data_IF_347640836342
#
_entry.id   IF_347640836342
#
_cell.length_a   1.000
_cell.length_b   1.000
_cell.length_c   1.000
_cell.angle_alpha   90.00
_cell.angle_beta   90.00
_cell.angle_gamma   90.00
#
_symmetry.space_group_name_H-M   'P 1'
#
loop_
_entity.id
_entity.type
_entity.pdbx_description
1 polymer ?
#
# COMPACT_ATOMS: atom_id res chain seq x y z
N UNK A 1 43.36 59.26 -71.58
CA UNK A 1 42.87 60.16 -70.80
C UNK A 1 41.47 60.19 -70.42
N UNK A 2 40.72 60.95 -69.35
CA UNK A 2 39.44 60.78 -69.00
C UNK A 2 38.11 60.47 -70.13
N UNK A 3 37.06 60.23 -70.29
CA UNK A 3 36.57 59.41 -68.68
C UNK A 3 35.48 58.71 -69.14
N UNK A 4 34.11 57.74 -68.75
CA UNK A 4 33.68 57.84 -67.14
C UNK A 4 32.75 57.08 -67.25
N UNK A 5 31.47 56.51 -67.21
CA UNK A 5 30.16 55.73 -66.62
C UNK A 5 29.04 55.64 -67.13
N UNK A 6 28.15 54.41 -67.33
CA UNK A 6 26.23 54.75 -67.46
C UNK A 6 26.21 54.41 -68.90
N UNK A 7 25.55 53.99 -69.24
CA UNK A 7 24.02 52.84 -68.58
C UNK A 7 23.69 51.71 -69.06
N UNK A 8 22.36 51.23 -68.84
CA UNK A 8 22.06 49.93 -68.33
C UNK A 8 21.34 49.46 -69.52
N UNK A 9 21.70 48.28 -70.37
CA UNK A 9 20.83 47.52 -71.51
C UNK A 9 19.51 47.11 -71.54
N UNK A 10 19.04 47.00 -72.48
CA UNK A 10 17.14 46.27 -72.66
C UNK A 10 16.39 45.63 -72.39
N UNK A 11 15.34 45.21 -72.19
CA UNK A 11 14.49 43.83 -72.10
C UNK A 11 14.84 42.80 -73.28
N UNK A 12 15.00 41.51 -73.52
CA UNK A 12 14.36 40.64 -74.00
C UNK A 12 13.76 39.49 -73.23
N UNK A 13 12.50 39.00 -73.98
CA UNK A 13 11.65 38.23 -73.29
C UNK A 13 12.28 36.43 -72.99
N UNK A 14 12.50 35.67 -71.86
CA UNK A 14 11.84 34.43 -71.92
C UNK A 14 11.10 34.31 -71.25
N UNK A 15 10.13 33.23 -71.76
CA UNK A 15 9.08 32.63 -70.95
C UNK A 15 9.50 31.36 -70.07
N UNK A 16 9.52 31.23 -68.80
CA UNK A 16 10.41 30.09 -67.81
C UNK A 16 9.42 29.65 -67.37
N UNK A 17 8.76 28.47 -66.58
CA UNK A 17 8.32 28.44 -65.84
C UNK A 17 8.02 28.72 -64.04
N UNK A 18 7.17 29.40 -63.81
CA UNK A 18 6.56 29.65 -62.58
C UNK A 18 6.61 28.69 -61.41
N UNK A 19 7.91 28.08 -61.23
CA UNK A 19 8.04 26.87 -60.48
C UNK A 19 7.66 27.70 -59.06
N UNK A 20 6.16 27.72 -58.64
CA UNK A 20 5.99 27.89 -57.12
C UNK A 20 7.08 27.20 -56.19
N UNK A 21 7.96 27.79 -55.52
CA UNK A 21 9.04 27.76 -54.57
C UNK A 21 8.20 27.31 -53.11
N UNK A 22 7.01 26.71 -53.01
CA UNK A 22 6.64 26.21 -51.93
C UNK A 22 7.46 25.66 -50.41
N UNK A 23 8.29 27.10 -50.04
CA UNK A 23 8.81 26.63 -48.67
C UNK A 23 7.80 26.18 -47.80
N UNK A 24 7.70 25.06 -47.80
CA UNK A 24 6.95 24.28 -46.86
C UNK A 24 8.28 24.21 -45.60
N UNK A 25 7.89 25.71 -44.69
CA UNK A 25 8.47 26.09 -43.28
C UNK A 25 7.81 24.68 -42.76
N UNK A 26 8.89 24.12 -42.68
CA UNK A 26 8.68 22.44 -41.95
C UNK A 26 8.90 23.03 -40.42
N UNK A 27 7.91 24.04 -39.56
CA UNK A 27 7.43 23.68 -38.27
C UNK A 27 7.87 22.11 -37.75
N UNK A 28 8.82 22.41 -37.40
CA UNK A 28 9.07 21.21 -36.40
C UNK A 28 8.30 20.85 -35.22
N UNK A 29 7.38 20.36 -35.35
CA UNK A 29 6.56 20.28 -34.11
C UNK A 29 7.44 19.41 -33.16
N UNK A 30 7.54 20.79 -31.90
CA UNK A 30 8.61 20.33 -31.01
C UNK A 30 7.58 19.43 -30.17
N UNK A 31 7.38 18.10 -30.20
CA UNK A 31 6.34 17.32 -29.56
C UNK A 31 7.02 17.94 -27.51
N UNK A 32 5.49 18.57 -27.19
CA UNK A 32 5.83 19.04 -26.07
C UNK A 32 5.81 17.80 -24.90
N UNK A 33 6.96 17.51 -24.55
CA UNK A 33 7.62 16.75 -23.74
C UNK A 33 6.69 15.96 -22.86
N UNK A 34 6.43 14.98 -23.17
CA UNK A 34 4.99 14.27 -22.05
C UNK A 34 5.10 14.20 -21.26
N UNK A 35 4.61 15.30 -20.00
CA UNK A 35 4.74 15.37 -18.78
C UNK A 35 3.69 14.41 -17.64
N UNK A 36 4.79 14.05 -17.09
CA UNK A 36 4.87 12.31 -16.03
C UNK A 36 3.97 12.66 -15.04
N UNK A 37 4.84 13.74 -13.94
CA UNK A 37 4.95 14.51 -12.65
C UNK A 37 5.48 15.74 -12.66
N UNK A 38 5.91 15.83 -11.64
CA UNK A 38 6.90 17.00 -10.62
C UNK A 38 8.00 16.33 -9.77
N UNK A 39 8.89 17.23 -9.68
CA UNK A 39 9.94 17.19 -8.89
C UNK A 39 10.05 17.42 -7.48
N UNK A 40 8.92 16.99 -6.62
CA UNK A 40 8.07 17.27 -5.24
C UNK A 40 9.22 17.98 -4.50
N UNK A 41 10.37 17.20 -3.94
CA UNK A 41 11.31 17.44 -2.91
C UNK A 41 12.35 16.94 -3.46
N UNK A 42 13.60 17.91 -3.46
CA UNK A 42 14.89 18.26 -4.03
C UNK A 42 15.64 18.44 -3.26
N UNK A 43 16.66 17.54 -2.64
CA UNK A 43 17.88 17.82 -1.59
C UNK A 43 19.32 17.30 -2.48
N UNK A 44 19.48 18.60 -1.97
CA UNK A 44 21.11 18.73 -2.55
C UNK A 44 21.42 18.43 -4.11
N UNK A 45 22.60 17.73 -4.52
CA UNK A 45 23.03 17.70 -5.60
C UNK A 45 22.20 16.33 -6.65
N UNK A 46 21.22 17.37 -7.30
CA UNK A 46 20.06 16.43 -8.21
C UNK A 46 20.10 16.72 -9.63
N UNK A 47 19.93 15.91 -10.44
CA UNK A 47 20.41 17.02 -11.73
C UNK A 47 19.39 15.10 -13.26
N UNK A 48 19.07 16.20 -13.91
CA UNK A 48 18.10 15.03 -14.53
C UNK A 48 18.63 14.84 -15.99
N UNK A 49 17.56 14.93 -17.31
CA UNK A 49 18.11 15.11 -18.47
C UNK A 49 19.60 15.52 -18.79
N UNK A 50 19.69 17.19 -18.60
CA UNK A 50 20.77 17.89 -18.26
C UNK A 50 21.82 17.58 -17.36
N UNK A 51 22.67 16.99 -17.65
CA UNK A 51 23.72 16.71 -16.35
C UNK A 51 24.51 18.03 -15.64
N UNK A 52 24.44 19.04 -16.86
CA UNK A 52 25.04 20.37 -16.13
C UNK A 52 23.93 21.50 -15.80
N UNK A 53 22.83 21.00 -15.61
CA UNK A 53 21.88 21.86 -14.71
C UNK A 53 20.99 21.09 -13.77
N UNK A 54 21.41 21.39 -12.37
CA UNK A 54 20.43 20.83 -11.40
C UNK A 54 19.04 21.15 -12.12
N UNK A 55 18.07 20.26 -10.82
CA UNK A 55 16.84 19.41 -11.03
C UNK A 55 16.36 20.77 -9.59
N UNK A 56 15.04 21.69 -9.38
CA UNK A 56 14.48 22.17 -8.99
C UNK A 56 13.27 21.82 -8.03
N UNK A 57 12.85 22.23 -6.88
CA UNK A 57 11.72 21.48 -6.28
C UNK A 57 10.55 22.31 -7.75
N UNK A 58 8.94 21.47 -8.23
CA UNK A 58 8.50 22.04 -8.74
C UNK A 58 8.76 21.76 -10.01
N UNK A 59 9.68 21.16 -10.36
CA UNK A 59 10.21 20.97 -12.26
C UNK A 59 9.43 19.98 -12.13
N UNK A 60 8.96 20.12 -13.25
CA UNK A 60 8.04 18.92 -14.66
C UNK A 60 8.84 17.94 -14.53
N UNK A 61 8.78 16.82 -14.30
CA UNK A 61 9.07 15.49 -15.08
C UNK A 61 8.26 15.22 -16.50
N UNK A 62 9.26 14.55 -17.09
CA UNK A 62 9.27 14.65 -18.67
C UNK A 62 9.38 12.79 -19.02
N UNK A 63 8.90 12.71 -20.04
CA UNK A 63 9.30 10.93 -20.78
C UNK A 63 10.42 11.03 -21.28
N UNK A 64 10.97 9.86 -20.43
CA UNK A 64 12.29 9.31 -21.08
C UNK A 64 13.76 10.31 -19.99
N UNK A 65 13.51 10.65 -19.13
CA UNK A 65 13.88 11.52 -17.82
C UNK A 65 14.91 10.67 -17.52
N UNK A 66 16.03 10.94 -17.76
CA UNK A 66 17.02 10.69 -16.28
C UNK A 66 17.18 11.54 -15.30
N UNK A 67 16.78 10.82 -13.70
CA UNK A 67 17.58 11.51 -12.87
C UNK A 67 18.44 10.64 -11.43
N UNK A 68 19.43 11.78 -11.65
CA UNK A 68 20.56 11.28 -10.38
C UNK A 68 20.90 11.70 -9.24
N UNK A 69 21.45 11.06 -8.04
CA UNK A 69 21.36 12.16 -6.90
C UNK A 69 23.35 11.90 -7.13
N UNK A 70 23.72 13.12 -5.81
CA UNK A 70 25.29 13.13 -5.61
C UNK A 70 25.28 12.26 -4.63
N UNK A 71 26.34 12.62 -3.85
CA UNK A 71 26.31 12.52 -2.26
C UNK A 71 25.58 13.36 -1.40
N UNK A 72 24.93 12.72 -0.14
CA UNK A 72 24.12 13.81 0.59
C UNK A 72 23.09 14.22 0.00
N UNK A 73 22.53 13.44 -1.05
CA UNK A 73 21.54 14.30 -1.63
C UNK A 73 20.67 13.10 -1.77
N UNK A 74 19.13 13.99 -2.47
CA UNK A 74 17.78 12.93 -2.95
C UNK A 74 16.44 13.69 -3.42
N UNK A 75 15.71 12.85 -3.74
CA UNK A 75 14.77 13.22 -4.48
C UNK A 75 13.43 12.48 -4.43
N UNK A 76 12.35 13.10 -4.12
CA UNK A 76 11.01 12.61 -4.06
C UNK A 76 10.16 13.00 -5.82
N UNK A 77 10.13 12.26 -6.64
CA UNK A 77 8.73 12.52 -7.33
C UNK A 77 7.80 12.26 -7.42
N UNK A 78 7.00 12.97 -7.34
CA UNK A 78 5.50 12.58 -7.80
C UNK A 78 4.93 12.64 -8.92
N UNK A 79 4.14 11.76 -9.46
CA UNK A 79 3.74 11.63 -10.39
C UNK A 79 2.00 12.23 -10.85
N UNK A 80 1.65 12.32 -11.89
CA UNK A 80 -0.18 12.58 -12.13
C UNK A 80 -1.36 11.65 -11.53
N UNK A 81 -0.78 10.43 -11.38
CA UNK A 81 -1.52 9.67 -10.24
C UNK A 81 -1.49 9.41 -8.56
N UNK A 82 -0.64 11.08 -8.24
CA UNK A 82 -0.24 10.86 -7.24
C UNK A 82 1.19 9.63 -6.27
N UNK A 83 1.13 8.35 -7.20
CA UNK A 83 2.31 7.82 -7.02
C UNK A 83 3.61 8.77 -6.29
N UNK A 84 4.69 8.68 -5.97
CA UNK A 84 5.93 9.46 -4.60
C UNK A 84 6.54 8.05 -5.26
N UNK A 85 7.82 8.39 -5.87
CA UNK A 85 9.33 7.89 -6.23
C UNK A 85 9.56 8.77 -5.27
N UNK A 86 10.74 8.27 -4.13
CA UNK A 86 11.73 8.82 -3.36
C UNK A 86 13.31 7.87 -3.22
N UNK A 87 14.32 8.34 -4.42
CA UNK A 87 15.56 8.05 -4.06
C UNK A 87 16.65 8.71 -3.21
N UNK A 88 17.44 7.98 -2.76
CA UNK A 88 18.40 8.31 -1.88
C UNK A 88 20.00 8.66 -2.52
N UNK A 89 20.89 9.01 -1.77
CA UNK A 89 21.91 9.34 -2.45
C UNK A 89 23.38 8.28 -3.09
N UNK A 90 23.39 9.11 -4.49
CA UNK A 90 24.43 8.12 -5.73
C UNK A 90 23.75 7.25 -6.65
N UNK A 91 22.19 7.02 -6.48
CA UNK A 91 21.24 6.85 -7.04
C UNK A 91 20.98 7.25 -8.50
N UNK A 92 20.55 6.51 -9.37
CA UNK A 92 20.64 6.67 -11.00
C UNK A 92 19.59 5.82 -12.25
N UNK A 93 18.13 6.79 -12.06
CA UNK A 93 17.34 6.01 -12.65
C UNK A 93 16.77 6.63 -13.61
N UNK A 94 15.86 6.03 -14.39
CA UNK A 94 15.31 6.65 -15.52
C UNK A 94 13.70 6.26 -15.91
N UNK A 95 12.77 7.45 -16.58
CA UNK A 95 11.65 7.30 -16.07
C UNK A 95 11.33 6.97 -17.87
N UNK A 96 11.76 5.58 -17.99
CA UNK A 96 11.24 5.01 -19.17
C UNK A 96 10.16 4.48 -19.79
N UNK A 97 9.28 4.21 -20.91
CA UNK A 97 7.93 4.03 -21.71
C UNK A 97 6.87 4.68 -20.46
N UNK A 98 6.78 5.92 -20.08
CA UNK A 98 5.80 6.25 -18.86
C UNK A 98 4.86 6.99 -19.41
N UNK A 99 3.42 6.56 -19.50
CA UNK A 99 2.25 6.95 -20.03
C UNK A 99 1.16 7.12 -19.02
N UNK A 100 0.90 8.27 -18.53
CA UNK A 100 -0.57 8.87 -18.02
C UNK A 100 -1.48 8.91 -18.60
N UNK A 101 -2.51 7.75 -18.54
CA UNK A 101 -3.51 8.21 -19.17
C UNK A 101 -5.00 9.25 -18.15
N UNK A 102 -5.11 10.36 -18.68
CA UNK A 102 -6.23 11.21 -17.48
C UNK A 102 -7.55 10.83 -17.82
N UNK A 103 -8.53 9.84 -18.43
CA UNK A 103 -9.27 9.77 -18.82
C UNK A 103 -9.11 8.35 -17.66
N UNK A 104 -8.18 7.73 -17.17
CA UNK A 104 -8.45 6.43 -16.76
C UNK A 104 -7.84 6.15 -15.18
N UNK A 105 -6.73 7.33 -15.01
CA UNK A 105 -5.70 7.68 -13.87
C UNK A 105 -5.18 6.50 -13.66
N UNK A 106 -4.96 6.08 -14.87
CA UNK A 106 -3.41 4.86 -15.47
C UNK A 106 -2.37 5.47 -15.19
N UNK A 107 -1.33 5.12 -14.65
CA UNK A 107 0.12 5.41 -14.53
C UNK A 107 0.92 3.83 -15.50
N UNK A 108 0.74 4.14 -16.60
CA UNK A 108 1.48 2.65 -16.78
C UNK A 108 3.29 3.24 -16.92
N UNK A 109 4.37 2.00 -17.18
CA UNK A 109 5.55 2.59 -17.32
C UNK A 109 6.56 1.33 -16.58
N UNK A 110 8.17 1.97 -17.45
CA UNK A 110 8.99 1.16 -16.77
C UNK A 110 9.98 2.34 -15.90
N UNK A 111 10.55 1.86 -14.86
CA UNK A 111 11.45 2.73 -14.30
C UNK A 111 12.71 2.19 -14.14
N UNK A 112 14.03 2.27 -14.98
CA UNK A 112 15.32 1.63 -14.84
C UNK A 112 15.74 2.25 -13.55
N UNK A 113 16.12 1.54 -12.39
CA UNK A 113 16.78 1.79 -11.28
C UNK A 113 17.83 0.56 -11.53
N UNK A 114 19.22 2.03 -11.92
CA UNK A 114 20.38 1.52 -12.47
C UNK A 114 20.96 1.18 -10.68
N UNK A 115 21.47 1.69 -10.17
CA UNK A 115 22.01 1.94 -9.09
C UNK A 115 21.39 2.80 -7.52
N UNK A 116 21.80 2.75 -6.49
CA UNK A 116 20.86 3.22 -5.47
C UNK A 116 19.47 3.00 -4.39
N UNK A 117 19.33 3.82 -3.42
CA UNK A 117 18.11 3.31 -2.64
C UNK A 117 16.89 3.99 -3.31
N UNK A 118 15.52 3.26 -3.48
CA UNK A 118 14.51 3.91 -3.80
C UNK A 118 13.57 3.08 -2.90
N UNK A 119 12.34 4.36 -2.85
CA UNK A 119 11.07 3.79 -2.21
C UNK A 119 10.10 4.39 -2.95
N UNK A 120 8.89 3.04 -3.17
CA UNK A 120 7.53 3.39 -4.22
C UNK A 120 7.07 3.51 -3.02
N UNK A 121 6.00 4.22 -3.42
CA UNK A 121 4.31 4.74 -2.30
C UNK A 121 3.32 5.03 -3.81
N UNK A 122 2.78 3.74 -4.07
CA UNK A 122 1.50 4.52 -4.61
C UNK A 122 -0.11 4.47 -4.04
N UNK A 123 -0.92 5.34 -3.91
CA UNK A 123 -2.41 5.25 -3.33
C UNK A 123 -2.62 3.58 -3.87
N UNK A 124 -3.86 3.25 -2.78
CA UNK A 124 -4.78 2.06 -2.95
C UNK A 124 -5.27 2.39 -3.96
N UNK A 125 -5.86 3.60 -4.57
CA UNK A 125 -7.10 3.33 -6.13
C UNK A 125 -6.46 3.48 -7.06
N UNK A 126 -4.99 4.34 -7.26
CA UNK A 126 -4.46 4.40 -8.44
C UNK A 126 -3.88 3.23 -9.65
N UNK A 127 -4.74 2.71 -10.48
CA UNK A 127 -4.44 1.47 -11.24
C UNK A 127 -2.86 1.27 -12.05
N UNK A 128 -2.24 1.31 -11.07
CA UNK A 128 -0.58 1.64 -11.28
C UNK A 128 0.14 0.27 -12.22
N UNK A 129 0.42 0.07 -13.33
CA UNK A 129 0.79 -1.01 -14.07
C UNK A 129 2.03 -0.75 -14.38
N UNK A 130 3.00 -0.36 -13.31
CA UNK A 130 4.61 0.15 -13.65
C UNK A 130 5.07 -1.18 -13.22
N UNK A 131 6.58 -1.32 -13.77
CA UNK A 131 7.32 -2.42 -13.61
C UNK A 131 9.06 -1.50 -13.38
N UNK A 132 9.51 -1.64 -12.39
CA UNK A 132 10.63 -1.45 -11.84
C UNK A 132 11.79 -2.26 -12.30
N UNK A 133 12.67 -1.82 -13.04
CA UNK A 133 13.69 -2.59 -13.60
C UNK A 133 15.32 -2.52 -13.03
N UNK A 134 16.46 -3.37 -12.62
CA UNK A 134 17.49 -3.32 -12.05
C UNK A 134 17.99 -3.95 -12.64
N UNK A 135 19.85 -4.19 -12.41
CA UNK A 135 20.52 -4.94 -13.30
C UNK A 135 20.31 -6.30 -13.12
N UNK A 136 19.25 -6.92 -12.02
CA UNK A 136 19.34 -8.54 -11.63
C UNK A 136 18.15 -8.93 -11.74
N UNK A 137 17.05 -7.88 -12.02
CA UNK A 137 16.13 -8.59 -11.57
C UNK A 137 14.62 -7.26 -12.28
N UNK A 138 13.46 -7.98 -12.45
CA UNK A 138 12.21 -6.80 -12.53
C UNK A 138 10.75 -7.33 -11.74
N UNK A 139 10.37 -5.96 -11.05
CA UNK A 139 9.83 -5.71 -9.97
C UNK A 139 7.91 -5.72 -10.80
N UNK A 140 7.47 -6.31 -10.62
CA UNK A 140 5.97 -5.84 -11.07
C UNK A 140 5.02 -5.42 -9.75
N UNK A 141 4.62 -4.03 -9.85
CA UNK A 141 3.93 -3.67 -9.12
C UNK A 141 2.36 -3.30 -9.27
N UNK A 142 1.85 -3.26 -7.95
CA UNK A 142 0.32 -3.03 -7.90
C UNK A 142 -0.42 -2.68 -6.90
N UNK A 143 -0.27 -1.58 -6.86
CA UNK A 143 -0.52 -0.18 -6.23
C UNK A 143 -0.14 -0.43 -4.49
N UNK A 144 1.56 -0.78 -4.78
CA UNK A 144 1.99 -1.19 -3.05
C UNK A 144 2.52 -0.04 -2.93
N UNK A 145 3.65 -0.14 -1.73
CA UNK A 145 4.29 0.47 -0.94
C UNK A 145 5.76 -0.06 -0.50
N UNK A 146 7.12 -0.24 -0.96
CA UNK A 146 8.05 -1.09 -0.88
C UNK A 146 9.55 -0.02 -1.26
N UNK A 147 10.67 -0.46 -0.51
CA UNK A 147 11.89 -0.12 -0.70
C UNK A 147 12.54 -0.97 -1.75
N UNK A 148 13.75 -0.72 -2.64
CA UNK A 148 14.80 -1.35 -3.16
C UNK A 148 16.00 -0.68 -2.96
N UNK A 149 16.72 -1.59 -2.59
CA UNK A 149 18.41 -1.42 -2.83
C UNK A 149 18.91 -2.04 -4.05
N UNK A 150 19.12 -1.17 -5.42
CA UNK A 150 19.81 -2.09 -6.55
C UNK A 150 21.03 -1.54 -6.79
N UNK A 151 22.12 -2.34 -7.16
CA UNK A 151 23.72 -2.54 -7.37
C UNK A 151 23.57 -3.22 -8.72
N UNK A 152 25.04 -3.14 -9.25
CA UNK A 152 25.42 -3.78 -10.67
C UNK A 152 25.38 -4.88 -10.55
N UNK A 153 25.06 -5.84 -9.09
CA UNK A 153 25.47 -7.37 -8.88
C UNK A 153 24.38 -8.20 -7.78
N UNK A 154 23.36 -7.08 -7.09
CA UNK A 154 22.54 -7.27 -6.24
C UNK A 154 21.33 -6.37 -6.22
N UNK A 155 20.00 -7.03 -6.05
CA UNK A 155 18.88 -6.19 -5.82
C UNK A 155 18.29 -6.79 -4.30
N UNK A 156 17.96 -5.86 -3.10
CA UNK A 156 17.51 -6.15 -2.12
C UNK A 156 15.98 -5.47 -2.19
N UNK A 157 15.23 -6.02 -1.97
CA UNK A 157 13.51 -5.48 -1.54
C UNK A 157 12.90 -5.62 -0.55
N UNK A 158 12.47 -4.59 0.14
CA UNK A 158 11.51 -5.12 1.62
C UNK A 158 10.61 -4.44 1.15
N UNK A 159 9.37 -5.27 1.42
CA UNK A 159 8.09 -4.59 1.12
C UNK A 159 7.34 -3.94 1.97
N UNK A 160 6.65 -3.05 2.22
CA UNK A 160 5.82 -2.22 3.85
C UNK A 160 4.65 -2.65 3.15
N UNK A 161 4.17 -2.20 2.55
CA UNK A 161 2.22 -2.59 2.05
C UNK A 161 2.08 -3.53 0.68
N UNK A 162 1.17 -4.26 0.34
CA UNK A 162 0.53 -5.12 -0.42
C UNK A 162 1.78 -5.69 -0.98
N UNK A 163 1.79 -6.38 -2.28
CA UNK A 163 2.36 -7.30 -2.40
C UNK A 163 3.44 -6.93 -4.04
N UNK A 164 4.67 -7.26 -4.08
CA UNK A 164 5.20 -7.46 -5.85
C UNK A 164 5.50 -8.10 -5.75
N UNK A 165 5.45 -8.98 -7.61
CA UNK A 165 6.15 -9.93 -8.28
C UNK A 165 7.73 -9.45 -8.85
N UNK A 166 8.56 -10.28 -8.02
CA UNK A 166 10.15 -9.99 -8.60
C UNK A 166 10.83 -11.06 -8.92
N UNK A 167 10.71 -10.61 -10.71
CA UNK A 167 11.50 -11.64 -11.70
C UNK A 167 12.77 -11.50 -11.67
N UNK A 168 13.43 -13.20 -12.21
CA UNK A 168 15.36 -13.04 -12.24
C UNK A 168 14.97 -14.01 -12.94
N UNK A 169 16.13 -14.08 -13.56
CA UNK A 169 17.30 -15.71 -14.03
C UNK A 169 16.83 -16.78 -13.44
N UNK A 170 16.60 -16.78 -11.78
CA UNK A 170 15.89 -17.23 -11.02
C UNK A 170 14.56 -17.79 -11.03
N UNK A 171 13.87 -17.49 -12.01
CA UNK A 171 12.16 -17.23 -11.75
C UNK A 171 11.36 -16.03 -11.10
N UNK A 172 10.57 -16.15 -10.83
CA UNK A 172 9.40 -15.20 -9.99
C UNK A 172 9.10 -15.31 -9.13
N UNK A 173 9.32 -14.87 -8.25
CA UNK A 173 9.20 -14.46 -6.83
C UNK A 173 8.02 -13.48 -6.29
N UNK A 174 6.84 -13.66 -5.49
CA UNK A 174 5.97 -12.71 -4.74
C UNK A 174 6.42 -12.78 -3.65
N UNK A 175 6.12 -11.06 -3.27
CA UNK A 175 7.08 -10.75 -2.20
C UNK A 175 6.41 -9.68 -1.21
N UNK A 176 5.49 -9.85 -0.37
CA UNK A 176 4.88 -9.73 0.60
C UNK A 176 5.00 -8.62 1.77
N UNK A 177 4.20 -7.97 2.59
CA UNK A 177 4.23 -7.47 3.39
C UNK A 177 5.76 -7.91 4.51
N UNK A 178 6.58 -6.98 5.37
CA UNK A 178 7.70 -7.64 5.67
C UNK A 178 8.76 -8.14 5.45
N UNK A 179 8.09 -9.34 4.50
CA UNK A 179 9.43 -9.83 3.49
C UNK A 179 10.62 -9.10 3.11
N UNK A 180 11.96 -9.70 3.05
CA UNK A 180 12.84 -9.01 2.12
C UNK A 180 13.26 -10.13 1.83
N UNK A 181 13.80 -9.88 -0.17
CA UNK A 181 14.12 -10.63 -0.73
C UNK A 181 15.47 -9.80 -1.20
N UNK A 182 16.09 -10.81 -1.38
CA UNK A 182 17.43 -10.55 -2.32
C UNK A 182 17.83 -11.37 -3.15
N UNK A 183 17.90 -10.51 -4.73
CA UNK A 183 18.70 -11.73 -5.56
C UNK A 183 20.02 -11.24 -6.05
N UNK A 184 20.74 -11.90 -6.37
CA UNK A 184 22.46 -11.40 -6.85
C UNK A 184 22.45 -11.95 -8.30
N UNK A 185 23.73 -11.58 -9.26
CA UNK A 185 24.00 -11.63 -10.61
C UNK A 185 24.28 -13.15 -10.57
N UNK A 186 24.78 -13.76 -9.75
CA UNK A 186 25.53 -15.21 -9.40
C UNK A 186 24.67 -16.05 -8.02
N UNK A 187 24.82 -15.13 -6.96
CA UNK A 187 24.26 -16.06 -5.64
C UNK A 187 22.92 -16.22 -5.18
N UNK A 188 22.49 -16.73 -6.15
CA UNK A 188 20.99 -16.91 -6.22
C UNK A 188 19.89 -15.92 -6.18
N UNK A 189 18.54 -16.12 -5.43
CA UNK A 189 17.58 -15.74 -4.66
C UNK A 189 16.86 -16.45 -4.04
N UNK A 190 16.65 -15.60 -2.81
CA UNK A 190 16.39 -16.05 -1.48
C UNK A 190 15.64 -15.12 -0.75
N UNK A 191 14.82 -15.35 0.32
CA UNK A 191 14.26 -14.38 1.40
C UNK A 191 15.06 -13.94 2.41
N UNK A 192 15.17 -13.45 3.10
CA UNK A 192 15.97 -13.08 4.35
C UNK A 192 15.30 -12.30 5.39
N UNK A 193 15.19 -12.92 6.74
CA UNK A 193 14.49 -12.52 8.06
C UNK A 193 14.94 -10.68 8.27
N UNK A 194 15.95 -10.08 7.80
CA UNK A 194 16.18 -9.01 7.97
C UNK A 194 16.60 -8.41 6.48
N UNK A 195 16.72 -6.66 6.69
CA UNK A 195 17.79 -5.90 5.69
C UNK A 195 19.27 -6.19 5.66
N UNK A 196 19.33 -6.28 4.88
CA UNK A 196 21.17 -6.05 4.71
C UNK A 196 21.25 -4.43 5.79
N UNK A 197 22.37 -4.22 6.46
CA UNK A 197 23.04 -2.85 6.53
C UNK A 197 23.66 -2.25 5.69
N UNK A 198 23.03 -2.35 4.83
CA UNK A 198 23.25 -1.12 3.55
C UNK A 198 22.50 -0.99 3.23
N UNK A 199 21.00 -1.51 2.84
CA UNK A 199 20.08 -1.20 2.51
C UNK A 199 19.13 -0.73 3.93
N UNK A 200 19.26 -0.85 5.11
CA UNK A 200 19.01 -0.20 6.26
C UNK A 200 19.39 1.20 6.07
N UNK A 201 21.06 1.19 6.05
CA UNK A 201 21.23 2.67 6.08
C UNK A 201 21.16 3.45 5.20
N UNK A 202 20.71 2.52 4.08
CA UNK A 202 20.34 3.73 2.87
C UNK A 202 18.81 4.17 2.99
N UNK A 203 18.22 3.58 3.24
CA UNK A 203 17.00 4.01 3.75
C UNK A 203 16.80 5.06 4.71
N UNK A 204 17.39 4.74 5.69
CA UNK A 204 17.55 5.54 6.89
C UNK A 204 18.33 6.93 6.34
N UNK A 205 19.39 7.14 5.99
CA UNK A 205 19.09 8.17 5.49
C UNK A 205 18.61 9.07 4.42
N UNK A 206 18.24 7.72 3.32
CA UNK A 206 17.20 8.61 2.45
C UNK A 206 16.33 9.64 2.94
N UNK A 207 15.52 8.95 4.13
CA UNK A 207 14.26 9.32 4.35
C UNK A 207 14.51 10.56 5.90
N UNK A 208 16.12 10.65 6.58
CA UNK A 208 16.36 11.56 7.44
C UNK A 208 16.54 13.46 6.33
N UNK A 209 16.95 12.86 5.35
CA UNK A 209 17.42 13.83 4.32
C UNK A 209 16.21 14.79 3.39
N UNK A 210 15.03 13.74 3.57
CA UNK A 210 13.83 14.21 2.92
C UNK A 210 13.12 14.54 3.97
N UNK A 211 12.90 14.48 5.27
CA UNK A 211 12.57 14.80 6.60
C UNK A 211 13.51 15.97 6.99
N UNK A 212 14.68 16.43 6.51
CA UNK A 212 15.03 17.39 6.99
C UNK A 212 14.74 19.12 6.31
N UNK A 213 14.42 18.66 5.08
CA UNK A 213 13.89 19.54 4.11
C UNK A 213 12.91 20.38 4.16
N UNK A 214 11.99 20.25 5.56
CA UNK A 214 11.16 20.84 5.96
C UNK A 214 11.12 21.98 6.85
N UNK A 215 12.15 22.16 6.60
CA UNK A 215 12.58 23.50 7.52
C UNK A 215 12.86 24.73 7.02
N UNK A 216 13.07 24.43 5.43
CA UNK A 216 13.57 25.78 4.86
C UNK A 216 12.43 26.82 5.10
N UNK A 217 13.18 28.64 5.46
CA UNK A 217 12.04 29.48 5.43
C UNK A 217 11.18 29.77 3.98
N UNK A 218 10.08 29.91 3.63
CA UNK A 218 9.65 30.58 2.83
C UNK A 218 8.05 30.37 2.25
N UNK A 219 7.73 28.84 2.38
CA UNK A 219 6.15 28.43 1.91
C UNK A 219 5.09 28.20 3.06
N UNK A 220 4.53 29.50 2.92
CA UNK A 220 3.35 29.66 3.48
C UNK A 220 1.96 28.34 3.03
N UNK A 221 1.52 27.84 3.25
CA UNK A 221 0.66 26.98 3.67
C UNK A 221 -0.37 27.94 4.75
N UNK A 222 -1.38 28.39 4.01
CA UNK A 222 -3.19 28.79 5.36
C UNK A 222 -2.92 28.16 6.45
N UNK A 223 -2.22 28.06 7.50
CA UNK A 223 -3.39 27.98 8.43
C UNK A 223 -4.91 26.85 8.63
N UNK A 224 -4.47 26.14 9.07
CA UNK A 224 -5.30 25.21 9.92
C UNK A 224 -5.03 24.79 11.37
N UNK A 225 -5.27 24.48 12.63
CA UNK A 225 -4.92 24.69 13.94
C UNK A 225 -4.26 23.80 14.26
N UNK A 226 -2.87 24.11 14.55
CA UNK A 226 -1.65 23.66 14.69
C UNK A 226 -1.63 22.87 16.26
N UNK A 227 -2.37 23.32 17.08
CA UNK A 227 -2.36 22.49 18.37
C UNK A 227 -3.24 21.66 18.40
N UNK A 228 -4.75 21.33 17.71
CA UNK A 228 -5.51 20.55 17.88
C UNK A 228 -5.21 19.51 16.90
N UNK A 229 -4.09 19.80 15.54
CA UNK A 229 -3.41 19.03 14.79
C UNK A 229 -2.47 18.41 15.82
N UNK A 230 -1.40 19.02 16.38
CA UNK A 230 -0.74 18.07 17.32
C UNK A 230 -0.93 17.30 18.08
N UNK A 231 -1.95 18.27 18.76
CA UNK A 231 -2.68 16.38 19.79
C UNK A 231 -3.20 15.52 19.01
N UNK A 232 -3.68 15.63 18.02
CA UNK A 232 -4.41 15.08 17.23
C UNK A 232 -2.97 13.80 16.60
N UNK A 233 -1.97 14.08 16.15
CA UNK A 233 -1.08 13.68 15.57
C UNK A 233 -0.20 12.98 16.71
N UNK A 234 0.28 13.41 18.26
CA UNK A 234 0.94 13.06 19.12
C UNK A 234 0.21 11.98 19.54
N UNK A 235 -1.24 12.01 19.59
CA UNK A 235 -2.13 11.16 20.31
C UNK A 235 -2.10 9.89 19.19
N UNK A 236 -2.14 10.75 17.97
CA UNK A 236 -2.30 8.82 16.71
C UNK A 236 -0.45 8.60 16.63
N UNK A 237 0.76 9.46 16.52
CA UNK A 237 1.78 8.67 16.83
C UNK A 237 2.19 7.96 17.75
N UNK A 238 1.78 8.26 18.70
CA UNK A 238 1.35 7.15 20.59
C UNK A 238 0.43 6.00 20.03
N UNK A 239 -0.67 6.23 19.10
CA UNK A 239 -1.25 5.12 18.91
C UNK A 239 -0.78 4.07 17.97
N UNK A 240 -0.21 4.75 17.15
CA UNK A 240 0.73 3.96 16.16
C UNK A 240 2.23 3.85 16.29
N UNK A 241 2.83 4.41 17.46
CA UNK A 241 3.93 3.47 18.05
C UNK A 241 3.55 2.24 19.25
N UNK A 242 2.38 2.75 19.85
CA UNK A 242 1.59 1.29 20.05
C UNK A 242 1.14 0.37 19.54
N UNK A 243 0.61 0.33 18.02
CA UNK A 243 0.21 -0.53 17.39
C UNK A 243 0.81 -1.11 16.54
N UNK A 244 2.52 0.08 16.43
CA UNK A 244 3.69 -0.70 15.49
C UNK A 244 4.95 -1.49 16.90
N UNK A 245 4.63 -1.28 18.39
CA UNK A 245 5.32 -2.14 19.44
C UNK A 245 3.91 -3.51 19.03
N UNK A 246 2.96 -3.31 18.51
CA UNK A 246 1.72 -4.54 18.28
C UNK A 246 2.52 -5.14 17.48
N UNK A 247 2.42 -4.54 16.62
CA UNK A 247 2.94 -5.36 15.07
C UNK A 247 4.07 -5.71 14.91
N UNK A 248 5.12 -5.12 15.51
CA UNK A 248 6.43 -5.56 15.42
C UNK A 248 7.05 -6.82 16.72
N UNK A 249 5.83 -6.89 17.86
CA UNK A 249 5.84 -7.92 18.61
C UNK A 249 5.10 -9.02 17.71
N UNK A 250 4.02 -8.99 17.22
CA UNK A 250 3.34 -10.20 15.94
C UNK A 250 4.16 -10.45 15.11
N UNK A 251 4.80 -9.59 14.04
CA UNK A 251 5.60 -9.73 12.96
C UNK A 251 6.53 -11.01 13.54
N UNK A 252 7.24 -11.00 14.83
CA UNK A 252 8.12 -11.81 15.18
C UNK A 252 7.78 -13.28 16.25
N UNK A 253 6.03 -13.42 16.34
CA UNK A 253 5.41 -13.98 17.14
C UNK A 253 5.46 -15.48 16.18
N UNK A 254 6.19 -16.05 15.61
CA UNK A 254 6.42 -17.44 15.20
C UNK A 254 5.17 -18.32 14.82
N UNK A 255 5.80 -19.51 14.12
CA UNK A 255 4.96 -20.63 13.67
C UNK A 255 4.70 -21.43 14.85
N UNK A 256 5.63 -21.00 16.05
CA UNK A 256 5.45 -21.89 17.51
C UNK A 256 4.47 -20.93 18.33
N UNK A 257 3.76 -19.96 17.90
CA UNK A 257 3.14 -19.17 18.66
C UNK A 257 1.55 -19.80 18.35
N UNK A 258 1.48 -19.89 16.99
CA UNK A 258 0.27 -20.65 16.12
C UNK A 258 -0.04 -21.53 16.74
N UNK A 259 0.83 -22.58 16.11
CA UNK A 259 1.30 -23.90 16.69
C UNK A 259 0.86 -24.26 18.24
N UNK A 260 1.03 -23.19 19.23
CA UNK A 260 1.05 -23.63 20.47
C UNK A 260 -0.49 -23.26 20.86
N UNK A 261 -1.25 -22.12 19.95
CA UNK A 261 -2.57 -22.51 20.44
C UNK A 261 -3.45 -22.99 20.14
N UNK A 262 -3.41 -23.61 18.97
CA UNK A 262 -3.90 -24.69 18.46
C UNK A 262 -3.45 -26.34 18.65
N UNK A 263 -2.62 -26.54 19.18
CA UNK A 263 -2.12 -28.17 19.48
C UNK A 263 -3.32 -28.47 20.65
N UNK A 264 -3.69 -30.00 20.08
CA UNK A 264 -4.16 -30.46 21.11
C UNK A 264 -5.87 -30.14 20.90
N UNK A 265 -6.42 -29.02 20.28
CA UNK A 265 -7.38 -28.63 20.15
C UNK A 265 -8.00 -29.60 18.79
N UNK A 266 -9.31 -29.45 18.87
CA UNK A 266 -10.20 -30.19 17.91
C UNK A 266 -10.33 -29.19 16.94
N UNK A 267 -9.58 -29.58 15.63
CA UNK A 267 -9.39 -28.41 14.34
C UNK A 267 -10.96 -28.43 14.19
N UNK A 268 -12.10 -29.12 14.19
CA UNK A 268 -13.51 -28.55 14.33
C UNK A 268 -14.38 -27.59 15.29
N UNK A 269 -13.09 -27.49 16.23
CA UNK A 269 -13.81 -26.54 16.90
C UNK A 269 -12.56 -25.11 17.11
N UNK A 270 -12.04 -24.83 16.06
CA UNK A 270 -11.28 -23.53 15.90
C UNK A 270 -12.28 -23.21 14.04
N UNK A 271 -12.09 -21.82 14.04
CA UNK A 271 -12.59 -20.78 12.61
C UNK A 271 -11.66 -20.38 13.02
N UNK A 272 -10.65 -20.12 11.95
CA UNK A 272 -9.61 -19.47 11.36
C UNK A 272 -10.02 -18.32 10.73
N UNK A 273 -10.33 -17.15 10.83
CA UNK A 273 -11.16 -15.55 10.46
C UNK A 273 -9.24 -14.77 9.72
N UNK A 274 -9.53 -15.32 8.53
CA UNK A 274 -8.33 -14.47 7.87
C UNK A 274 -8.77 -12.70 7.69
N UNK A 275 -7.71 -12.01 7.95
CA UNK A 275 -7.68 -10.52 8.19
C UNK A 275 -6.46 -10.48 6.90
N UNK A 276 -6.64 -9.35 6.24
CA UNK A 276 -5.63 -8.67 5.85
C UNK A 276 -4.21 -8.57 6.32
N UNK A 277 -4.28 -8.33 8.12
CA UNK A 277 -3.00 -8.07 8.42
C UNK A 277 -2.51 -9.22 9.13
N UNK A 278 -3.19 -10.75 8.70
CA UNK A 278 -2.83 -11.87 9.65
C UNK A 278 -4.38 -12.87 10.29
N UNK A 279 -3.97 -13.84 10.15
CA UNK A 279 -4.91 -14.87 10.43
C UNK A 279 -5.54 -14.95 12.30
N UNK A 280 -6.42 -14.61 12.45
CA UNK A 280 -7.39 -14.54 13.93
C UNK A 280 -7.66 -16.14 14.09
N UNK A 281 -7.65 -16.77 15.55
CA UNK A 281 -7.65 -17.77 15.49
C UNK A 281 -9.13 -17.63 16.58
N UNK A 282 -10.31 -18.58 16.38
CA UNK A 282 -11.44 -18.39 17.50
C UNK A 282 -11.87 -19.96 17.63
N UNK A 283 -11.62 -20.07 19.13
CA UNK A 283 -12.23 -21.35 19.51
C UNK A 283 -13.81 -21.39 19.96
N UNK A 284 -14.14 -21.95 19.10
CA UNK A 284 -15.59 -22.23 19.37
C UNK A 284 -16.00 -23.09 20.78
N UNK A 285 -16.86 -22.83 21.55
CA UNK A 285 -17.39 -22.93 23.03
C UNK A 285 -18.83 -23.68 22.64
N UNK A 286 -19.25 -24.94 22.40
CA UNK A 286 -20.19 -25.43 21.87
C UNK A 286 -20.96 -26.23 23.49
N UNK A 287 -20.10 -25.65 24.64
CA UNK A 287 -20.42 -26.15 25.64
C UNK A 287 -21.51 -24.97 26.24
N UNK A 288 -21.38 -23.73 25.64
CA UNK A 288 -21.56 -22.42 26.22
C UNK A 288 -23.08 -22.48 25.18
N UNK A 289 -22.96 -22.26 23.41
CA UNK A 289 -23.66 -22.15 23.02
C UNK A 289 -23.81 -22.88 21.51
N UNK A 290 -24.14 -24.16 21.60
CA UNK A 290 -24.36 -25.08 20.89
C UNK A 290 -24.84 -24.79 19.27
N UNK A 291 -26.06 -23.96 19.75
CA UNK A 291 -27.10 -24.24 17.79
C UNK A 291 -25.88 -22.91 17.65
N UNK A 292 -25.90 -21.81 18.06
CA UNK A 292 -24.71 -20.61 17.62
C UNK A 292 -23.67 -20.87 16.65
N UNK A 293 -22.52 -21.94 17.48
CA UNK A 293 -21.35 -22.85 17.26
C UNK A 293 -22.09 -24.03 16.18
N UNK A 294 -23.15 -24.41 15.75
CA UNK A 294 -23.30 -24.66 14.89
C UNK A 294 -23.59 -24.16 13.67
N UNK A 295 -24.42 -22.58 13.90
CA UNK A 295 -24.62 -21.36 12.62
C UNK A 295 -23.38 -21.46 12.10
N UNK A 296 -22.53 -20.64 13.12
CA UNK A 296 -21.02 -20.22 12.70
C UNK A 296 -20.14 -21.11 11.58
N UNK A 297 -20.46 -22.63 11.88
CA UNK A 297 -19.78 -23.07 10.85
C UNK A 297 -20.28 -23.97 9.63
N UNK A 298 -21.75 -23.73 9.63
CA UNK A 298 -22.57 -23.70 8.71
C UNK A 298 -22.55 -22.41 7.34
N UNK A 299 -22.36 -21.33 8.37
CA UNK A 299 -22.18 -20.06 7.17
C UNK A 299 -20.66 -20.29 6.90
N UNK A 300 -20.00 -20.43 7.61
CA UNK A 300 -18.36 -20.58 7.33
C UNK A 300 -18.13 -21.83 6.19
N UNK A 301 -18.70 -23.23 6.17
CA UNK A 301 -18.39 -23.64 5.14
C UNK A 301 -19.37 -23.53 3.93
N UNK A 302 -20.25 -22.34 3.98
CA UNK A 302 -21.31 -22.25 2.67
C UNK A 302 -20.00 -20.64 2.37
N UNK A 303 -19.14 -20.52 2.96
CA UNK A 303 -18.38 -19.21 2.94
C UNK A 303 -19.09 -17.34 2.65
N UNK A 304 -20.41 -17.51 3.57
CA UNK A 304 -20.88 -16.68 3.45
C UNK A 304 -20.27 -15.44 4.64
N UNK A 305 -19.42 -16.23 5.07
CA UNK A 305 -18.84 -14.39 5.70
C UNK A 305 -17.08 -14.05 4.85
N UNK A 306 -17.03 -14.01 3.69
CA UNK A 306 -16.24 -14.21 2.87
C UNK A 306 -16.53 -12.62 2.05
N UNK A 307 -15.40 -11.87 2.46
CA UNK A 307 -15.48 -10.60 2.18
C UNK A 307 -16.50 -9.86 2.42
N UNK A 308 -17.25 -10.02 3.58
CA UNK A 308 -18.08 -9.35 5.10
C UNK A 308 -16.75 -8.13 5.21
N UNK A 309 -18.06 -7.13 6.18
CA UNK A 309 -17.60 -5.89 6.08
C UNK A 309 -17.33 -5.75 7.92
N UNK A 310 -15.93 -5.21 8.47
CA UNK A 310 -16.09 -4.89 10.12
C UNK A 310 -16.97 -3.49 10.03
N UNK A 311 -18.71 -3.42 9.85
CA UNK A 311 -19.25 -2.41 9.65
C UNK A 311 -19.33 -1.58 10.96
N UNK A 312 -18.83 -1.87 11.90
CA UNK A 312 -18.75 -1.20 13.12
C UNK A 312 -17.52 -1.66 14.20
N UNK A 313 -16.65 -0.60 14.30
CA UNK A 313 -15.42 -1.03 15.17
C UNK A 313 -15.29 0.28 16.03
N UNK A 314 -14.85 0.13 17.60
CA UNK A 314 -14.57 0.83 18.48
C UNK A 314 -13.85 0.45 19.42
N UNK A 315 -12.47 1.23 19.19
CA UNK A 315 -11.24 0.57 19.93
C UNK A 315 -11.25 0.55 21.36
N UNK A 316 -10.89 -0.59 22.04
CA UNK A 316 -11.26 -0.90 23.27
C UNK A 316 -12.80 -1.44 23.96
N UNK A 317 -13.52 -1.31 22.71
CA UNK A 317 -15.32 -1.99 23.19
C UNK A 317 -14.95 -3.32 22.06
N UNK A 318 -15.24 -2.85 21.17
CA UNK A 318 -15.83 -3.67 20.01
C UNK A 318 -15.86 -3.83 18.82
N UNK A 319 -15.63 -4.97 17.87
CA UNK A 319 -15.55 -4.99 16.73
C UNK A 319 -16.86 -5.86 15.85
N UNK A 320 -17.76 -5.47 15.08
CA UNK A 320 -19.05 -6.37 15.08
C UNK A 320 -18.77 -6.08 13.10
N UNK A 321 -18.96 -7.89 12.49
CA UNK A 321 -19.02 -7.95 11.34
C UNK A 321 -20.28 -9.17 10.90
N UNK A 322 -19.97 -9.66 10.12
CA UNK A 322 -21.19 -10.88 9.32
C UNK A 322 -22.73 -10.14 9.10
N UNK A 323 -22.69 -9.36 8.54
CA UNK A 323 -23.88 -8.39 7.70
C UNK A 323 -23.61 -8.18 6.29
N UNK A 324 -24.03 -9.20 5.26
CA UNK A 324 -24.42 -9.53 3.95
C UNK A 324 -24.06 -7.78 3.48
N UNK A 325 -25.45 -7.03 3.66
CA UNK A 325 -25.04 -5.51 3.42
C UNK A 325 -23.79 -4.66 3.80
N UNK A 326 -23.37 -4.74 5.11
CA UNK A 326 -22.57 -3.85 5.88
C UNK A 326 -23.12 -2.53 6.54
N UNK A 327 -24.25 -2.91 6.69
CA UNK A 327 -25.18 -1.40 7.72
C UNK A 327 -25.19 -1.74 8.98
N UNK A 328 -24.62 -3.20 9.15
CA UNK A 328 -25.27 -3.61 10.59
C UNK A 328 -26.90 -4.04 10.47
N UNK A 329 -27.40 -4.09 9.66
CA UNK A 329 -29.22 -4.55 9.55
C UNK A 329 -29.77 -5.83 8.79
N UNK A 330 -28.44 -6.03 7.62
CA UNK A 330 -28.90 -7.36 6.98
C UNK A 330 -28.31 -9.16 7.86
N UNK A 331 -28.45 -9.87 7.05
CA UNK A 331 -28.27 -11.37 7.60
C UNK A 331 -28.46 -12.35 6.87
N UNK A 332 -28.40 -13.59 7.87
CA UNK A 332 -28.45 -14.57 6.89
C UNK A 332 -29.98 -15.44 6.73
N UNK A 333 -30.88 -14.69 7.21
CA UNK A 333 -31.88 -14.83 7.28
C UNK A 333 -32.83 -16.29 8.12
N UNK A 334 -31.80 -16.23 9.11
CA UNK A 334 -32.08 -17.35 9.82
C UNK A 334 -32.02 -17.48 11.26
N UNK A 335 -32.88 -16.81 12.01
CA UNK A 335 -32.72 -16.43 13.53
C UNK A 335 -32.39 -17.83 13.97
N UNK A 336 -31.84 -17.37 15.44
CA UNK A 336 -31.56 -18.44 16.78
C UNK A 336 -31.91 -17.60 17.92
N UNK A 337 -32.60 -18.70 18.38
CA UNK A 337 -32.84 -18.31 19.90
C UNK A 337 -31.44 -18.26 20.90
N UNK A 338 -31.88 -17.36 22.08
CA UNK A 338 -30.49 -16.65 22.59
C UNK A 338 -29.74 -18.00 23.69
N UNK A 339 -28.53 -18.29 23.24
CA UNK A 339 -27.61 -19.16 24.36
C UNK A 339 -27.07 -18.54 25.17
N UNK A 340 -27.65 -17.91 26.14
CA UNK A 340 -26.53 -16.80 27.76
C UNK A 340 -26.06 -17.78 28.98
N UNK A 341 -25.38 -17.50 28.64
CA UNK A 341 -24.22 -18.02 30.08
C UNK A 341 -23.83 -16.83 31.18
N UNK A 342 -22.85 -17.34 31.91
CA UNK A 342 -22.41 -16.38 33.17
C UNK A 342 -21.28 -15.99 32.64
N UNK A 343 -20.34 -15.95 32.00
CA UNK A 343 -19.01 -16.09 31.59
C UNK A 343 -19.32 -14.38 31.31
N UNK A 344 -18.39 -13.96 31.42
CA UNK A 344 -17.94 -12.32 31.36
C UNK A 344 -17.96 -11.99 29.48
N UNK A 345 -17.96 -11.10 29.28
CA UNK A 345 -17.39 -10.58 28.04
C UNK A 345 -16.25 -9.52 28.26
N UNK A 346 -15.28 -10.41 28.28
CA UNK A 346 -13.66 -9.81 28.31
C UNK A 346 -12.94 -9.80 26.86
N UNK A 347 -11.61 -8.84 27.11
CA UNK A 347 -10.85 -8.78 25.93
C UNK A 347 -10.87 -10.47 25.13
N UNK A 348 -11.14 -10.59 23.57
CA UNK A 348 -11.10 -11.71 22.88
C UNK A 348 -12.55 -13.14 23.19
N UNK A 349 -13.24 -12.32 24.09
CA UNK A 349 -14.67 -13.16 23.93
C UNK A 349 -15.15 -12.65 22.77
N UNK A 350 -16.33 -13.94 22.33
CA UNK A 350 -16.92 -13.60 20.76
C UNK A 350 -18.45 -13.91 20.92
N UNK A 351 -18.97 -12.70 20.58
CA UNK A 351 -20.93 -12.88 21.06
C UNK A 351 -21.53 -12.68 19.98
N UNK A 352 -22.84 -13.30 19.55
CA UNK A 352 -23.79 -13.33 18.99
C UNK A 352 -24.62 -11.71 18.82
N UNK A 353 -24.89 -10.84 17.36
CA UNK A 353 -25.54 -10.06 17.80
C UNK A 353 -26.72 -9.64 17.66
N UNK A 354 -28.00 -9.67 18.40
CA UNK A 354 -29.38 -9.43 17.94
C UNK A 354 -29.77 -8.12 17.73
N UNK A 355 -30.85 -7.80 18.27
CA UNK A 355 -32.07 -6.54 17.94
C UNK A 355 -32.14 -6.46 19.36
N UNK A 356 -31.99 -4.95 19.84
CA UNK A 356 -31.88 -4.44 21.23
C UNK A 356 -33.46 -5.06 22.08
N UNK A 357 -34.54 -4.73 21.16
CA UNK A 357 -35.33 -5.66 21.95
C UNK A 357 -35.93 -7.37 21.73
N UNK A 358 -35.15 -8.01 21.09
CA UNK A 358 -35.55 -9.62 21.09
C UNK A 358 -34.59 -9.92 20.79
N UNK A 359 -33.68 -11.15 21.81
CA UNK A 359 -32.59 -11.34 21.97
C UNK A 359 -32.57 -12.77 21.50
N UNK A 360 -33.64 -13.21 20.79
CA UNK A 360 -34.26 -14.26 19.95
C UNK A 360 -33.41 -13.94 17.92
N UNK A 361 -33.59 -12.79 18.20
CA UNK A 361 -33.57 -11.98 16.26
C UNK A 361 -31.87 -12.28 15.99
N UNK A 362 -30.93 -13.39 16.81
CA UNK A 362 -29.74 -13.62 16.51
C UNK A 362 -29.56 -14.15 15.24
N UNK A 363 -28.58 -13.77 14.29
CA UNK A 363 -28.26 -14.45 12.78
C UNK A 363 -27.60 -14.48 12.21
N UNK A 364 -26.91 -13.80 11.36
CA UNK A 364 -24.96 -14.03 11.13
C UNK A 364 -24.19 -13.03 11.92
N UNK A 365 -24.92 -11.61 12.19
CA UNK A 365 -23.93 -10.39 12.82
C UNK A 365 -23.22 -10.58 14.10
N UNK A 366 -21.94 -10.86 14.32
CA UNK A 366 -21.29 -11.22 15.61
C UNK A 366 -20.42 -10.28 15.75
N UNK A 367 -19.84 -10.36 16.99
CA UNK A 367 -18.80 -9.01 17.40
C UNK A 367 -17.70 -9.78 18.46
N UNK A 368 -16.11 -9.35 17.91
CA UNK A 368 -15.33 -9.30 19.00
C UNK A 368 -15.11 -8.28 19.90
N UNK A 369 -14.82 -8.65 21.76
CA UNK A 369 -14.70 -7.74 22.49
C UNK A 369 -13.31 -7.64 22.44
N UNK A 370 -12.81 -5.95 22.32
CA UNK A 370 -11.36 -5.99 22.42
C UNK A 370 -10.94 -5.40 23.83
N UNK A 371 -11.79 -4.96 24.71
CA UNK A 371 -11.45 -4.49 25.44
C UNK A 371 -12.33 -5.34 27.00
N UNK A 372 -12.88 -4.62 28.03
CA UNK A 372 -13.91 -5.20 28.74
C UNK A 372 -15.15 -4.46 28.58
N UNK A 373 -16.02 -5.64 28.62
CA UNK A 373 -17.62 -5.26 28.27
C UNK A 373 -18.86 -6.03 28.82
N UNK A 374 -18.53 -6.08 30.31
CA UNK A 374 -19.19 -6.30 31.54
C UNK A 374 -20.99 -6.41 31.36
N UNK A 375 -21.40 -5.25 30.72
CA UNK A 375 -22.32 -4.45 30.68
C UNK A 375 -23.16 -5.39 29.77
N UNK A 376 -22.18 -6.35 28.73
CA UNK A 376 -23.30 -7.46 28.02
C UNK A 376 -22.99 -8.33 28.65
N UNK A 377 -22.72 -9.03 29.72
CA UNK A 377 -22.92 -10.43 30.78
C UNK A 377 -24.39 -10.58 30.86
N UNK A 378 -24.96 -11.87 30.58
CA UNK A 378 -26.33 -12.25 30.36
C UNK A 378 -27.18 -11.65 29.60
N UNK A 379 -26.69 -11.30 28.59
CA UNK A 379 -27.20 -10.42 27.65
C UNK A 379 -27.00 -10.94 26.26
N UNK A 380 -26.39 -11.57 25.40
CA UNK A 380 -25.84 -11.60 24.69
C UNK A 380 -25.18 -13.48 24.87
N UNK A 381 -25.47 -13.69 23.25
CA UNK A 381 -24.92 -15.63 23.80
C UNK A 381 -23.41 -15.53 23.38
N UNK A 382 -22.38 -15.61 24.31
CA UNK A 382 -21.21 -16.49 24.20
C UNK A 382 -20.46 -17.76 23.24
N UNK A 383 -20.28 -17.11 21.96
CA UNK A 383 -20.07 -18.66 20.94
C UNK A 383 -18.82 -19.09 20.90
N UNK A 384 -17.60 -18.12 21.11
CA UNK A 384 -16.02 -18.39 21.00
C UNK A 384 -15.49 -17.58 21.76
N UNK A 385 -14.26 -17.50 21.60
CA UNK A 385 -13.18 -16.92 22.24
C UNK A 385 -11.89 -16.96 21.09
N UNK A 386 -11.26 -15.48 20.70
CA UNK A 386 -10.12 -15.47 20.22
C UNK A 386 -8.71 -15.90 21.10
N UNK A 387 -8.21 -17.31 20.34
CA UNK A 387 -6.96 -17.97 20.91
C UNK A 387 -5.67 -17.63 20.20
N UNK A 388 -5.39 -17.28 19.13
CA UNK A 388 -4.51 -15.69 18.21
C UNK A 388 -5.01 -15.29 17.85
N UNK A 389 -3.89 -14.65 16.99
CA UNK A 389 -4.57 -13.16 16.43
C UNK A 389 -5.08 -12.08 16.62
N UNK A 390 -5.29 -11.78 18.04
CA UNK A 390 -6.29 -10.87 18.81
C UNK A 390 -5.50 -9.48 18.23
N UNK A 391 -4.31 -9.32 18.30
CA UNK A 391 -3.50 -7.60 17.87
C UNK A 391 -3.71 -7.74 16.08
N UNK A 392 -4.51 -8.64 15.55
CA UNK A 392 -5.10 -8.54 14.02
C UNK A 392 -6.67 -8.10 14.26
N UNK A 393 -7.21 -8.45 15.36
CA UNK A 393 -8.61 -7.07 15.59
C UNK A 393 -8.58 -5.83 15.90
N UNK A 394 -7.23 -5.58 16.91
CA UNK A 394 -7.09 -4.38 17.06
C UNK A 394 -6.50 -3.39 16.29
N UNK A 395 -5.99 -4.01 14.88
CA UNK A 395 -5.74 -2.93 13.82
C UNK A 395 -6.68 -2.90 13.18
N UNK A 396 -8.15 -3.39 12.94
CA UNK A 396 -9.20 -3.26 12.24
C UNK A 396 -9.78 -1.46 12.35
N UNK A 397 -9.93 -0.51 11.24
CA UNK A 397 -10.12 0.67 10.88
C UNK A 397 -11.26 0.93 11.96
N UNK A 398 -11.69 2.23 12.79
CA UNK A 398 -12.55 2.13 13.81
C UNK A 398 -13.28 2.89 12.72
N UNK A 399 -15.02 2.72 13.28
CA UNK A 399 -16.06 4.21 13.14
C UNK A 399 -16.91 3.34 12.80
N UNK A 400 -18.54 3.60 12.95
CA UNK A 400 -19.74 3.08 12.86
C UNK A 400 -20.46 3.86 11.47
N UNK A 401 -20.25 3.21 10.20
CA UNK A 401 -19.35 2.51 10.07
C UNK A 401 -17.96 3.36 9.66
N UNK A 402 -16.78 2.57 9.58
CA UNK A 402 -15.57 3.16 9.17
C UNK A 402 -15.63 3.77 7.95
N UNK A 403 -14.79 4.77 7.15
CA UNK A 403 -14.77 5.71 5.89
C UNK A 403 -14.45 4.21 4.65
N UNK A 404 -13.80 3.21 5.30
CA UNK A 404 -13.25 2.04 4.29
C UNK A 404 -13.52 1.11 5.32
N UNK A 405 -14.82 0.58 5.99
CA UNK A 405 -14.53 -0.80 6.41
C UNK A 405 -13.48 -1.92 6.10
N UNK A 406 -12.89 -2.55 7.33
CA UNK A 406 -11.91 -3.78 6.78
C UNK A 406 -12.98 -4.60 6.80
N UNK A 407 -12.37 -5.82 6.14
CA UNK A 407 -13.05 -7.03 5.64
C UNK A 407 -12.26 -8.46 5.84
N UNK A 408 -13.06 -9.45 6.41
CA UNK A 408 -12.88 -10.97 6.58
C UNK A 408 -12.57 -11.15 4.82
N UNK A 409 -11.16 -11.84 4.94
CA UNK A 409 -10.60 -12.23 3.35
C UNK A 409 -11.43 -13.79 3.25
N UNK A 410 -10.91 -14.47 4.13
CA UNK A 410 -11.58 -15.90 4.52
C UNK A 410 -12.22 -16.11 5.63
N UNK A 411 -13.40 -17.07 5.97
CA UNK A 411 -13.42 -17.17 7.22
C UNK A 411 -13.92 -18.79 7.25
N UNK A 412 -13.35 -19.45 7.96
CA UNK A 412 -13.36 -21.92 7.49
C UNK A 412 -13.23 -21.73 9.22
N UNK A 413 -14.04 -23.16 8.53
CA UNK A 413 -13.67 -24.19 9.97
C UNK A 413 -12.24 -24.78 9.98
N UNK A 414 -11.38 -25.11 10.85
CA UNK A 414 -10.21 -25.07 10.88
C UNK A 414 -9.84 -27.28 10.24
N UNK A 415 -10.35 -27.34 10.42
CA UNK A 415 -10.79 -28.90 9.49
C UNK A 415 -10.69 -28.68 8.48
N UNK A 416 -11.44 -27.77 7.67
CA UNK A 416 -11.46 -27.66 6.57
C UNK A 416 -10.52 -27.06 5.59
N UNK A 417 -9.64 -26.93 5.92
CA UNK A 417 -8.71 -26.26 5.39
C UNK A 417 -7.20 -27.18 5.49
N UNK A 418 -6.72 -27.99 4.14
CA UNK A 418 -5.91 -28.50 3.87
C UNK A 418 -4.41 -27.24 4.21
#
# INVERSE_FOLDING_TARGET
MRASRYWVPSLVRACGFTIAFLICVITTVSHSAIEIGIADIIVGDVYGRNLSKRMTSGETLIYNQKVRTGRNSGATLQFKDNTRMTIGERAEMLLDDMVYNSQEEKLNGLVQLKRGVLRFASLKNSTVNLRIRTPVATLGIRGTVFDVLSSPRNTEVSVIVGKIRVSSQFGSQEVGPGQVFKVGSTSGANFTSKQSAEFSAAIAKMLSMISAEQTIPGYKSKTFKHEQIKQAEEKFQEEKKQTQKLVAKTSGLQPEAFYHAIRGKNRENLIYLDLKYGRVVIELLPNLAPLHVSRIKELSREGFYDGLTFFRVQRGFVAETGDPIGTGRGGSGKNLKAEISKESFVRGVVGMKHERNDINSADSQFFIISGSAKHLDNKYSIWGRVIYGMEFVDLLKVGAPPKEPDKIQKMRVAADVN
#
